data_IF_699255247094
#
_entry.id   IF_699255247094
#
_cell.length_a   1.000
_cell.length_b   1.000
_cell.length_c   1.000
_cell.angle_alpha   90.00
_cell.angle_beta   90.00
_cell.angle_gamma   90.00
#
_symmetry.space_group_name_H-M   'P 1'
#
loop_
_entity.id
_entity.type
_entity.pdbx_description
1 polymer ?
#
# COMPACT_ATOMS: atom_id res chain seq x y z
N UNK A 1 14.40 -4.95 5.34
CA UNK A 1 13.02 -4.04 5.61
C UNK A 1 12.29 -4.56 6.93
N UNK A 2 11.85 -4.06 8.06
CA UNK A 2 11.09 -5.04 8.98
C UNK A 2 10.12 -6.17 8.72
N UNK A 3 10.02 -7.16 8.91
CA UNK A 3 9.01 -7.95 8.86
C UNK A 3 7.82 -7.63 9.34
N UNK A 4 7.54 -7.25 10.35
CA UNK A 4 6.39 -6.48 11.29
C UNK A 4 5.83 -5.41 10.61
N UNK A 5 6.21 -4.21 9.85
CA UNK A 5 5.87 -3.27 9.21
C UNK A 5 5.21 -3.71 7.86
N UNK A 6 5.73 -4.83 7.20
CA UNK A 6 5.30 -5.30 6.08
C UNK A 6 3.99 -5.98 6.57
N UNK A 7 4.31 -7.07 7.24
CA UNK A 7 2.91 -8.15 7.88
C UNK A 7 1.95 -7.12 8.47
N UNK A 8 1.95 -5.73 8.91
CA UNK A 8 0.93 -4.94 9.28
C UNK A 8 0.73 -4.14 8.15
N UNK A 9 0.77 -3.63 7.29
CA UNK A 9 0.55 -2.82 6.44
C UNK A 9 -0.18 -3.88 5.25
N UNK A 10 0.41 -4.81 4.99
CA UNK A 10 -0.72 -5.84 4.08
C UNK A 10 -2.18 -6.52 4.54
N UNK A 11 -1.82 -6.25 6.06
CA UNK A 11 -3.46 -6.75 7.01
C UNK A 11 -4.09 -5.42 6.66
N UNK A 12 -4.08 -3.80 7.13
CA UNK A 12 -4.87 -3.10 7.01
C UNK A 12 -5.43 -3.15 5.46
N UNK A 13 -4.20 -3.30 4.44
CA UNK A 13 -3.87 -2.81 3.38
C UNK A 13 -5.61 -4.47 2.39
N UNK A 14 -5.82 -5.16 3.18
CA UNK A 14 -6.25 -6.04 2.67
C UNK A 14 -7.60 -5.88 3.65
N UNK A 15 -8.14 -5.28 5.16
CA UNK A 15 -8.58 -4.97 5.56
C UNK A 15 -10.05 -3.61 4.24
N UNK A 16 -8.80 -2.91 4.64
CA UNK A 16 -9.27 -1.96 4.10
C UNK A 16 -10.04 -2.22 2.04
N UNK A 17 -9.17 -3.23 1.63
CA UNK A 17 -9.97 -3.70 0.30
C UNK A 17 -11.26 -4.23 0.13
N UNK A 18 -11.22 -5.09 1.74
CA UNK A 18 -12.60 -5.88 2.26
C UNK A 18 -13.94 -4.93 2.48
N UNK A 19 -13.16 -4.01 3.06
CA UNK A 19 -14.25 -2.92 3.41
C UNK A 19 -15.04 -2.21 1.79
N UNK A 20 -13.78 -1.92 1.19
CA UNK A 20 -14.35 -1.40 -0.46
C UNK A 20 -15.39 -2.06 -1.03
N UNK A 21 -14.88 -3.02 -1.16
CA UNK A 21 -15.93 -4.52 -1.78
C UNK A 21 -17.56 -4.59 -0.75
N UNK A 22 -17.15 -4.61 0.08
CA UNK A 22 -18.17 -4.52 0.94
C UNK A 22 -19.28 -3.26 0.87
N UNK A 23 -18.70 -2.39 0.69
CA UNK A 23 -19.26 -0.88 -0.16
C UNK A 23 -20.02 -1.00 -1.29
N UNK A 24 -19.14 -1.79 -2.01
CA UNK A 24 -19.61 -1.79 -3.46
C UNK A 24 -21.01 -2.77 -3.73
N UNK A 25 -20.90 -4.11 -3.19
CA UNK A 25 -21.72 -4.87 -2.80
C UNK A 25 -23.21 -4.36 -2.55
N UNK A 26 -23.02 -3.71 -1.20
CA UNK A 26 -24.04 -3.30 -0.47
C UNK A 26 -24.79 -1.52 -0.83
N UNK A 27 -24.08 -1.06 -2.35
CA UNK A 27 -24.12 -0.34 -2.79
C UNK A 27 -24.09 0.93 -2.55
N UNK A 28 -23.38 1.22 -1.06
CA UNK A 28 -22.66 1.92 -0.94
C UNK A 28 -21.61 2.93 -1.40
N UNK A 29 -21.38 4.17 -0.96
CA UNK A 29 -20.28 5.09 -1.25
C UNK A 29 -19.20 4.85 -0.33
N UNK A 30 -17.93 5.27 -0.39
CA UNK A 30 -16.90 5.15 0.49
C UNK A 30 -17.25 6.04 1.63
N UNK A 31 -17.10 6.12 2.94
CA UNK A 31 -16.92 7.09 4.09
C UNK A 31 -16.09 6.98 5.06
N UNK A 32 -16.01 7.89 5.99
CA UNK A 32 -15.60 7.82 6.94
C UNK A 32 -14.23 6.31 7.54
N UNK A 33 -14.98 5.36 7.51
CA UNK A 33 -14.03 3.76 7.79
C UNK A 33 -13.47 3.79 6.82
N UNK A 34 -13.34 3.71 5.46
CA UNK A 34 -12.76 3.66 4.28
C UNK A 34 -11.64 4.78 4.44
N UNK A 35 -11.87 5.98 4.26
CA UNK A 35 -10.89 7.15 4.84
C UNK A 35 -10.10 6.70 5.93
N UNK A 36 -10.27 6.25 7.22
CA UNK A 36 -9.30 6.14 8.17
C UNK A 36 -8.80 4.85 8.23
N UNK A 37 -9.45 4.17 7.28
CA UNK A 37 -8.41 2.78 6.95
C UNK A 37 -7.29 2.99 5.97
N UNK A 38 -7.63 3.87 5.45
CA UNK A 38 -6.68 4.05 3.83
C UNK A 38 -5.36 4.98 4.41
N UNK A 39 -5.86 6.17 5.51
CA UNK A 39 -4.67 7.05 5.98
C UNK A 39 -3.77 5.97 7.01
N UNK A 40 -4.65 5.19 7.64
CA UNK A 40 -3.55 4.28 8.67
C UNK A 40 -2.95 3.44 7.87
N UNK A 41 -3.58 3.07 6.75
CA UNK A 41 -2.61 2.35 5.40
C UNK A 41 -1.11 3.20 5.13
N UNK A 42 -1.46 4.38 5.28
CA UNK A 42 -0.52 5.29 4.07
C UNK A 42 0.27 5.57 4.98
N UNK A 43 0.17 5.80 6.34
CA UNK A 43 0.99 6.21 7.85
C UNK A 43 1.97 5.13 7.84
N UNK A 44 1.75 3.69 7.89
CA UNK A 44 2.29 2.44 8.08
C UNK A 44 3.65 2.25 6.72
N UNK A 45 2.75 2.73 5.75
CA UNK A 45 3.73 2.59 4.48
C UNK A 45 4.63 3.54 3.99
N UNK A 46 4.40 5.05 5.20
CA UNK A 46 5.34 6.30 4.80
C UNK A 46 6.25 5.94 6.14
N UNK A 47 6.10 5.12 7.10
CA UNK A 47 7.12 4.57 8.10
C UNK A 47 8.36 3.74 7.58
N UNK A 48 7.27 2.56 7.19
CA UNK A 48 8.23 1.83 6.44
C UNK A 48 9.12 2.10 5.17
N UNK A 49 8.54 3.29 4.48
CA UNK A 49 9.31 3.63 3.40
C UNK A 49 10.64 4.82 3.99
N UNK A 50 10.64 5.15 4.98
CA UNK A 50 11.46 6.00 5.65
C UNK A 50 12.61 5.22 6.79
N UNK A 51 12.14 4.01 7.01
CA UNK A 51 12.62 3.06 7.97
C UNK A 51 14.00 2.59 6.50
N UNK A 52 13.04 2.24 5.38
CA UNK A 52 13.84 1.41 3.81
C UNK A 52 14.86 2.57 3.40
N UNK A 53 14.87 3.90 3.78
CA UNK A 53 15.17 4.99 2.92
C UNK A 53 16.30 4.85 3.59
N UNK A 54 16.14 5.12 5.20
CA UNK A 54 17.14 5.21 6.27
C UNK A 54 18.69 4.23 6.22
N UNK A 55 18.13 2.94 5.95
CA UNK A 55 18.58 1.92 5.33
C UNK A 55 19.68 1.93 4.34
N UNK A 56 19.12 2.39 3.26
CA UNK A 56 19.96 2.74 1.87
C UNK A 56 20.58 3.79 2.16
N UNK A 57 20.98 4.88 2.59
CA UNK A 57 21.27 5.80 3.26
C UNK A 57 22.67 5.31 3.77
N UNK A 58 22.20 4.14 5.09
CA UNK A 58 23.15 3.70 5.66
C UNK A 58 24.48 2.56 5.10
N UNK A 59 23.83 2.64 3.86
CA UNK A 59 25.15 1.86 2.88
C UNK A 59 24.31 0.76 2.89
N UNK A 60 23.05 -0.08 2.95
CA UNK A 60 22.73 -1.39 2.13
C UNK A 60 21.86 -0.95 0.84
N UNK A 61 22.48 -1.49 0.41
CA UNK A 61 22.06 -1.72 -1.17
C UNK A 61 21.63 -3.34 -1.52
N UNK A 62 20.12 -3.66 -2.10
CA UNK A 62 19.66 -4.41 -2.52
C UNK A 62 20.23 -4.53 -3.98
N UNK A 63 20.56 -5.75 -4.48
CA UNK A 63 21.20 -6.26 -5.91
C UNK A 63 20.48 -5.43 -6.85
N UNK A 64 18.84 -5.27 -6.43
CA UNK A 64 17.91 -4.13 -7.90
C UNK A 64 17.32 -3.24 -7.13
N UNK A 65 18.77 -2.59 -6.68
CA UNK A 65 18.29 -1.06 -5.93
C UNK A 65 17.44 -0.35 -6.56
N UNK A 66 17.48 0.05 -8.07
CA UNK A 66 16.73 0.95 -9.04
C UNK A 66 15.46 0.55 -8.84
N UNK A 67 14.68 -0.36 -8.88
CA UNK A 67 13.15 -1.47 -8.93
C UNK A 67 13.33 -1.08 -7.94
N UNK A 68 13.91 -1.47 -6.72
CA UNK A 68 13.44 -1.54 -4.92
C UNK A 68 12.63 0.36 -4.86
N UNK A 69 14.15 1.51 -5.21
CA UNK A 69 13.46 2.35 -4.69
C UNK A 69 12.20 2.31 -5.88
N UNK A 70 12.07 2.04 -7.50
CA UNK A 70 10.78 2.86 -7.65
C UNK A 70 9.77 1.96 -6.76
N UNK A 71 9.37 0.55 -6.53
CA UNK A 71 8.18 0.52 -5.38
C UNK A 71 8.16 0.84 -4.61
N UNK A 72 9.47 1.61 -4.27
CA UNK A 72 9.42 2.16 -2.77
C UNK A 72 8.42 3.69 -3.38
N UNK A 73 8.60 4.13 -4.14
CA UNK A 73 8.03 5.42 -4.11
C UNK A 73 6.16 5.19 -4.90
N UNK A 74 6.19 3.55 -6.04
CA UNK A 74 5.24 3.17 -6.27
C UNK A 74 4.38 2.90 -4.71
N UNK A 75 4.27 2.43 -4.37
CA UNK A 75 4.03 1.58 -3.10
C UNK A 75 3.20 2.64 -1.96
N UNK A 76 3.47 3.69 -1.81
CA UNK A 76 3.10 5.21 -1.10
C UNK A 76 2.10 6.23 -1.62
N UNK A 77 2.46 6.09 -3.17
CA UNK A 77 1.49 6.77 -4.08
C UNK A 77 0.30 5.98 -3.82
N UNK A 78 0.21 4.86 -4.41
CA UNK A 78 -0.81 4.09 -5.23
C UNK A 78 -2.23 4.43 -4.04
N UNK A 79 -2.33 4.14 -2.50
CA UNK A 79 -3.56 4.51 -1.83
C UNK A 79 -4.13 5.86 -2.00
N UNK A 80 -2.70 6.77 -1.94
CA UNK A 80 -2.94 7.69 -2.14
C UNK A 80 -4.00 8.29 -3.82
N UNK A 81 -3.38 7.99 -4.73
CA UNK A 81 -4.46 7.57 -5.73
C UNK A 81 -5.71 7.02 -5.91
N UNK A 82 -5.74 5.96 -5.18
CA UNK A 82 -6.81 5.72 -4.90
C UNK A 82 -7.98 5.99 -4.24
N UNK A 83 -7.29 6.99 -3.29
CA UNK A 83 -8.57 7.59 -2.41
C UNK A 83 -9.02 8.27 -3.22
N UNK A 84 -8.25 9.36 -4.03
CA UNK A 84 -8.46 10.73 -4.61
C UNK A 84 -9.36 10.41 -5.61
N UNK A 85 -9.34 8.95 -6.87
CA UNK A 85 -10.41 8.34 -7.35
C UNK A 85 -11.52 8.02 -7.15
N UNK A 86 -11.47 7.23 -5.94
CA UNK A 86 -12.69 6.53 -5.16
C UNK A 86 -13.32 7.64 -5.16
N UNK A 87 -13.00 9.13 -4.75
CA UNK A 87 -13.50 10.03 -3.93
C UNK A 87 -14.34 10.79 -5.14
N UNK A 88 -13.27 10.95 -6.77
CA UNK A 88 -14.16 11.34 -7.53
C UNK A 88 -15.04 10.66 -7.97
N UNK A 89 -15.03 9.30 -7.81
CA UNK A 89 -16.15 8.19 -8.71
C UNK A 89 -17.73 8.06 -7.86
N UNK A 90 -18.60 8.81 -9.03
CA UNK A 90 -19.95 8.98 -8.39
C UNK A 90 -20.85 7.82 -8.37
N UNK A 91 -20.37 6.78 -8.48
CA UNK A 91 -21.12 5.44 -8.34
C UNK A 91 -20.76 4.20 -7.33
N UNK A 92 -21.61 3.12 -7.12
CA UNK A 92 -21.29 2.56 -6.41
C UNK A 92 -19.83 1.69 -6.59
N UNK A 93 -19.25 1.75 -7.81
CA UNK A 93 -17.59 1.22 -7.85
C UNK A 93 -16.63 1.73 -7.22
N UNK A 94 -16.53 3.34 -6.55
CA UNK A 94 -15.63 3.90 -5.27
C UNK A 94 -15.57 2.80 -4.89
N UNK A 95 -15.83 2.44 -3.83
CA UNK A 95 -15.59 0.65 -3.00
C UNK A 95 -14.79 -0.14 -3.52
N UNK A 96 -14.94 -0.44 -4.78
CA UNK A 96 -14.23 -0.97 -5.98
C UNK A 96 -12.78 -0.17 -6.06
N UNK A 97 -12.93 0.73 -6.56
CA UNK A 97 -11.16 1.34 -7.22
C UNK A 97 -10.41 1.30 -5.90
N UNK A 98 -11.04 1.41 -4.65
CA UNK A 98 -10.05 1.45 -3.67
C UNK A 98 -9.95 0.46 -2.67
N UNK A 99 -10.41 -0.17 -3.52
CA UNK A 99 -10.18 -1.91 -3.02
C UNK A 99 -9.05 -2.66 -3.88
N UNK A 100 -9.23 -2.58 -5.39
CA UNK A 100 -8.25 -2.62 -6.00
C UNK A 100 -6.73 -1.91 -5.61
N UNK A 101 -6.92 -0.50 -5.51
CA UNK A 101 -5.66 0.03 -5.15
C UNK A 101 -5.02 -0.41 -3.73
N UNK A 102 -5.97 -0.97 -2.87
CA UNK A 102 -5.59 -1.46 -1.73
C UNK A 102 -4.83 -2.62 -1.79
N UNK A 103 -5.25 -3.88 -2.90
CA UNK A 103 -4.49 -4.88 -2.88
C UNK A 103 -3.29 -5.07 -3.90
N UNK A 104 -3.41 -3.99 -4.64
CA UNK A 104 -1.80 -3.87 -5.12
C UNK A 104 -1.01 -3.26 -4.27
N UNK A 105 -1.40 -2.77 -3.48
CA UNK A 105 -0.32 -2.23 -2.73
C UNK A 105 -0.08 -3.41 -1.60
N UNK A 106 -1.15 -4.21 -1.33
CA UNK A 106 -0.79 -5.34 -0.34
C UNK A 106 0.68 -6.34 -1.27
N UNK A 107 0.57 -6.37 -2.81
CA UNK A 107 0.87 -6.85 -3.80
C UNK A 107 2.65 -6.80 -3.86
N UNK A 108 2.60 -5.16 -3.78
CA UNK A 108 3.94 -3.93 -3.90
C UNK A 108 4.42 -4.39 -2.45
N UNK A 109 4.22 -4.45 -1.60
CA UNK A 109 4.72 -4.63 -0.33
C UNK A 109 5.68 -6.02 -0.14
N UNK A 110 5.19 -7.24 -0.78
CA UNK A 110 5.44 -8.60 -0.70
C UNK A 110 7.03 -8.54 -1.86
N UNK A 111 6.50 -7.35 -3.19
CA UNK A 111 7.24 -7.29 -3.90
C UNK A 111 8.22 -6.38 -3.68
N UNK A 112 8.89 -5.44 -2.29
CA UNK A 112 9.89 -4.72 -1.66
C UNK A 112 10.48 -5.75 -0.76
N UNK A 113 9.62 -6.59 0.16
CA UNK A 113 9.91 -7.61 0.78
C UNK A 113 11.31 -8.90 0.35
N UNK A 114 10.51 -9.43 -0.91
CA UNK A 114 11.46 -9.72 -2.12
C UNK A 114 13.17 -9.49 -2.81
N UNK A 115 13.15 -8.11 -2.84
CA UNK A 115 13.45 -7.10 -3.83
C UNK A 115 14.89 -7.36 -2.02
N UNK A 116 14.42 -6.92 -1.08
CA UNK A 116 15.10 -6.59 0.30
C UNK A 116 16.08 -7.72 0.77
N UNK A 117 15.29 -9.11 0.47
CA UNK A 117 16.12 -10.14 0.97
C UNK A 117 16.64 -11.02 -0.29
N UNK A 118 16.48 -10.73 -1.55
CA UNK A 118 17.38 -11.19 -2.57
C UNK A 118 18.51 -11.66 -2.71
N UNK A 119 18.98 -12.71 -2.46
CA UNK A 119 20.97 -13.15 -2.83
C UNK A 119 21.44 -12.08 -3.34
N UNK A 120 22.08 -11.77 -3.50
CA UNK A 120 23.15 -10.80 -4.70
C UNK A 120 23.85 -12.78 -4.97
N UNK A 121 23.83 -11.95 -5.80
CA UNK A 121 24.72 -12.65 -6.99
C UNK A 121 26.21 -13.00 -7.13
#
# INVERSE_FOLDING_TARGET
>A
MTPFLAWSATAVAVLVALAGLASTLARRRIGLLHLAGAALLEVLLVVQAAVATAALAGGQRPPETATFVGYLAGVVLLPVAGVLWSRTEPSRWAGTVLAVASLVTAVMIWRLVQLWEAPGA
#
